data_IF_171094339084
#
_entry.id   IF_171094339084
#
_cell.length_a   1.000
_cell.length_b   1.000
_cell.length_c   1.000
_cell.angle_alpha   90.00
_cell.angle_beta   90.00
_cell.angle_gamma   90.00
#
_symmetry.space_group_name_H-M   'P 1'
#
loop_
_entity.id
_entity.type
_entity.pdbx_description
1 polymer ?
#
# COMPACT_ATOMS: atom_id res chain seq x y z
N UNK A 1 17.95 -23.97 12.24
CA UNK A 1 17.29 -23.23 11.57
C UNK A 1 17.39 -22.51 9.85
N UNK A 2 16.99 -23.17 8.47
CA UNK A 2 17.83 -22.52 7.51
C UNK A 2 17.06 -21.15 7.27
N UNK A 3 17.90 -20.74 6.82
CA UNK A 3 17.67 -18.80 6.50
C UNK A 3 17.28 -18.85 5.13
N UNK A 4 15.89 -18.51 4.99
CA UNK A 4 15.54 -18.45 3.15
C UNK A 4 15.66 -17.34 2.81
N UNK A 5 17.07 -17.08 2.16
CA UNK A 5 17.05 -15.26 1.88
C UNK A 5 16.38 -15.04 0.59
N UNK A 6 15.96 -15.92 -0.05
CA UNK A 6 15.14 -15.53 -1.52
C UNK A 6 13.54 -15.11 -0.53
N UNK A 7 13.06 -15.40 0.07
CA UNK A 7 12.14 -15.33 0.62
C UNK A 7 11.87 -14.30 1.82
N UNK A 8 13.05 -13.66 2.53
CA UNK A 8 13.15 -12.34 3.10
C UNK A 8 13.67 -11.27 2.39
N UNK A 9 14.19 -11.46 1.04
CA UNK A 9 14.56 -10.88 0.25
C UNK A 9 12.95 -10.21 -0.41
N UNK A 10 11.94 -10.69 -0.61
CA UNK A 10 10.87 -10.30 -1.12
C UNK A 10 10.16 -9.89 0.05
N UNK A 11 10.03 -10.12 1.27
CA UNK A 11 9.61 -9.08 2.15
C UNK A 11 10.01 -7.90 2.48
N UNK A 12 11.40 -8.25 2.15
CA UNK A 12 12.12 -6.29 2.66
C UNK A 12 11.54 -5.58 1.42
N UNK A 13 11.90 -6.45 0.24
CA UNK A 13 11.51 -5.36 -0.88
C UNK A 13 9.88 -4.90 -0.92
N UNK A 14 8.94 -5.83 -1.15
CA UNK A 14 7.78 -4.95 -0.64
C UNK A 14 7.34 -4.23 0.54
N UNK A 15 8.20 -4.44 1.56
CA UNK A 15 8.23 -3.54 2.91
C UNK A 15 8.65 -2.19 2.07
N UNK A 16 9.90 -2.30 1.58
CA UNK A 16 10.50 -0.94 1.34
C UNK A 16 9.15 -0.14 0.08
N UNK A 17 8.97 -1.17 -0.74
CA UNK A 17 8.28 -0.41 -1.45
C UNK A 17 6.81 0.12 -1.30
N UNK A 18 6.38 -0.57 -0.42
CA UNK A 18 4.98 -0.44 0.53
C UNK A 18 5.53 1.47 1.22
N UNK A 19 6.23 1.37 2.07
CA UNK A 19 7.07 2.48 2.32
C UNK A 19 6.94 3.87 1.41
N UNK A 20 7.77 3.62 0.23
CA UNK A 20 8.66 4.51 -0.90
C UNK A 20 7.06 5.35 -1.49
N UNK A 21 6.19 4.35 -1.13
CA UNK A 21 4.96 4.75 -2.34
C UNK A 21 3.74 5.25 -1.69
N UNK A 22 3.85 5.06 -0.28
CA UNK A 22 2.84 5.22 0.57
C UNK A 22 3.10 6.66 1.21
N UNK A 23 4.71 6.54 1.87
CA UNK A 23 4.56 7.07 3.14
C UNK A 23 5.49 8.97 2.29
N UNK A 24 6.34 8.06 1.45
CA UNK A 24 7.72 9.41 0.70
C UNK A 24 6.66 10.35 -0.11
N UNK A 25 5.41 9.75 -0.65
CA UNK A 25 4.41 11.00 -1.93
C UNK A 25 4.13 12.21 -0.88
N UNK A 26 2.96 12.05 0.51
CA UNK A 26 2.65 12.41 1.45
C UNK A 26 4.29 13.49 2.02
N UNK A 27 5.19 12.78 2.46
CA UNK A 27 6.26 13.40 2.93
C UNK A 27 6.69 14.78 2.18
N UNK A 28 6.49 14.74 0.68
CA UNK A 28 6.89 15.14 -0.18
C UNK A 28 5.65 16.84 -0.61
N UNK A 29 4.80 16.63 -0.23
CA UNK A 29 3.39 17.15 -0.73
C UNK A 29 3.85 17.89 0.43
N UNK A 30 3.74 16.98 1.83
CA UNK A 30 3.42 18.25 3.34
C UNK A 30 4.75 19.07 3.39
N UNK A 31 5.89 18.70 2.63
CA UNK A 31 7.43 19.20 3.36
C UNK A 31 7.33 20.06 2.54
N UNK A 32 7.35 20.12 1.08
CA UNK A 32 7.51 21.01 -0.20
C UNK A 32 6.85 21.57 -0.96
N UNK A 33 5.58 21.15 -0.44
CA UNK A 33 4.19 21.40 -1.31
C UNK A 33 3.84 23.06 -0.37
N UNK A 34 3.28 23.71 -1.71
CA UNK A 34 2.65 25.22 -1.15
C UNK A 34 1.27 24.72 -0.63
N UNK A 35 0.22 25.98 0.11
CA UNK A 35 -0.62 25.53 0.31
C UNK A 35 -1.56 24.94 -0.59
N UNK A 36 -1.62 25.09 -1.96
CA UNK A 36 -2.17 24.59 -2.71
C UNK A 36 -2.00 23.33 -3.28
N UNK A 37 -1.23 22.92 -3.24
CA UNK A 37 -0.14 21.58 -3.32
C UNK A 37 -1.36 21.13 -2.22
N UNK A 38 -1.25 21.24 -1.06
CA UNK A 38 -1.52 20.39 0.38
C UNK A 38 -3.25 20.52 0.43
N UNK A 39 -3.71 21.24 -0.30
CA UNK A 39 -5.35 20.93 -0.77
C UNK A 39 -5.53 19.95 -1.70
N UNK A 40 -4.60 19.58 -2.58
CA UNK A 40 -4.33 18.32 -3.51
C UNK A 40 -4.86 17.05 -2.42
N UNK A 41 -4.32 16.63 -1.14
CA UNK A 41 -4.33 15.62 -0.06
C UNK A 41 -5.56 15.35 -0.12
N UNK A 42 -6.77 15.86 -0.30
CA UNK A 42 -7.95 14.79 -0.54
C UNK A 42 -8.00 14.52 -1.97
N UNK A 43 -7.41 14.64 -3.28
CA UNK A 43 -7.34 13.90 -4.12
C UNK A 43 -6.79 12.60 -3.95
N UNK A 44 -5.41 12.85 -3.07
CA UNK A 44 -4.28 11.45 -3.15
C UNK A 44 -5.50 10.75 -2.14
N UNK A 45 -6.06 10.83 -0.90
CA UNK A 45 -6.81 9.98 -0.40
C UNK A 45 -7.80 9.45 -0.82
N UNK A 46 -8.67 10.10 -2.14
CA UNK A 46 -10.05 9.47 -2.44
C UNK A 46 -9.46 8.84 -3.95
N UNK A 47 -8.28 9.27 -4.53
CA UNK A 47 -7.93 8.38 -5.84
C UNK A 47 -6.46 8.15 -5.53
N UNK A 48 -5.70 8.67 -5.17
CA UNK A 48 -4.26 8.08 -5.44
C UNK A 48 -3.66 6.80 -4.54
N UNK A 49 -4.46 7.05 -2.82
CA UNK A 49 -3.96 5.60 -2.04
C UNK A 49 -5.11 4.72 -2.79
N UNK A 50 -6.16 4.86 -3.13
CA UNK A 50 -6.55 3.61 -3.96
C UNK A 50 -6.04 2.89 -4.57
N UNK A 51 -5.68 3.58 -5.37
CA UNK A 51 -4.66 3.08 -6.96
C UNK A 51 -3.52 2.26 -6.12
N UNK A 52 -2.66 2.98 -5.22
CA UNK A 52 -1.68 2.35 -4.89
C UNK A 52 -2.04 1.41 -4.17
N UNK A 53 -3.05 1.10 -3.51
CA UNK A 53 -3.38 0.11 -2.53
C UNK A 53 -3.73 -1.04 -3.60
N UNK A 54 -4.09 -1.55 -4.00
CA UNK A 54 -4.44 -1.83 -5.48
C UNK A 54 -3.38 -2.91 -6.26
N UNK A 55 -2.22 -1.54 -6.46
CA UNK A 55 -1.30 -1.71 -7.18
C UNK A 55 -0.18 -2.52 -6.33
N UNK A 56 -0.16 -2.21 -4.92
CA UNK A 56 0.60 -2.83 -3.78
C UNK A 56 -0.43 -4.68 -3.54
N UNK A 57 -1.56 -4.52 -3.91
CA UNK A 57 -2.49 -6.00 -3.85
C UNK A 57 -1.42 -6.52 -5.09
N UNK A 58 -1.69 -6.45 -5.84
CA UNK A 58 -1.08 -6.76 -7.34
C UNK A 58 -0.02 -7.04 -7.14
N UNK A 59 1.05 -6.71 -6.41
CA UNK A 59 2.61 -6.77 -6.13
C UNK A 59 2.80 -7.80 -5.51
N UNK A 60 2.35 -7.80 -4.17
CA UNK A 60 1.85 -8.89 -3.51
C UNK A 60 1.61 -9.98 -4.03
N UNK A 61 0.72 -10.27 -4.33
CA UNK A 61 0.08 -11.72 -5.27
C UNK A 61 1.05 -12.05 -6.59
N UNK A 62 1.79 -11.22 -6.94
CA UNK A 62 2.89 -11.36 -7.45
C UNK A 62 4.12 -12.15 -6.73
N UNK A 63 4.60 -11.34 -6.04
CA UNK A 63 6.38 -11.83 -4.78
C UNK A 63 5.51 -13.01 -4.22
N UNK A 64 4.04 -13.16 -4.13
CA UNK A 64 3.88 -14.36 -2.89
C UNK A 64 3.99 -14.40 -1.39
N UNK A 65 4.27 -13.08 -0.97
CA UNK A 65 4.78 -12.69 0.38
C UNK A 65 3.08 -13.14 1.31
N UNK A 66 3.31 -13.72 2.33
CA UNK A 66 2.47 -14.04 3.39
C UNK A 66 1.30 -12.38 3.17
N UNK A 67 -0.12 -13.00 2.99
CA UNK A 67 -0.90 -11.92 3.11
C UNK A 67 -1.35 -11.17 4.07
N UNK A 68 -1.00 -11.87 5.61
CA UNK A 68 -1.68 -11.01 6.73
C UNK A 68 -0.19 -10.24 7.14
N UNK A 69 0.80 -10.74 6.57
CA UNK A 69 2.03 -9.80 7.11
C UNK A 69 1.75 -8.32 5.90
N UNK A 70 1.57 -8.97 4.87
CA UNK A 70 1.87 -7.92 3.92
C UNK A 70 0.82 -6.81 3.78
N UNK A 71 -0.49 -7.24 5.08
CA UNK A 71 -1.25 -6.18 5.05
C UNK A 71 -1.38 -5.59 6.08
N UNK A 72 -0.35 -6.20 7.19
CA UNK A 72 -0.25 -5.48 8.40
C UNK A 72 0.89 -4.28 8.36
N UNK A 73 1.91 -4.69 7.25
CA UNK A 73 2.55 -3.94 6.82
C UNK A 73 2.10 -2.31 5.96
N UNK A 74 1.09 -2.45 5.26
CA UNK A 74 0.23 -1.64 4.62
C UNK A 74 -0.13 -0.71 5.50
N UNK A 75 -1.39 -1.33 6.31
CA UNK A 75 -2.07 -0.94 7.36
C UNK A 75 -0.94 0.09 8.23
N UNK A 76 -0.31 -0.32 8.74
CA UNK A 76 0.84 0.56 9.23
C UNK A 76 1.35 1.31 8.76
N UNK A 77 1.94 1.57 7.56
CA UNK A 77 2.23 2.72 6.85
C UNK A 77 0.88 3.66 6.86
N UNK A 78 -0.20 3.18 6.18
CA UNK A 78 -1.55 3.92 6.29
C UNK A 78 -1.70 5.03 7.89
N UNK A 79 -1.54 3.89 8.87
CA UNK A 79 -1.88 4.87 10.36
C UNK A 79 -0.90 5.70 10.43
N UNK A 80 0.78 5.48 10.04
CA UNK A 80 1.80 6.34 10.05
C UNK A 80 1.66 7.37 9.66
N UNK A 81 0.92 7.37 8.01
CA UNK A 81 0.59 8.76 7.60
C UNK A 81 -0.58 9.14 7.85
N UNK A 82 -1.22 8.79 8.42
CA UNK A 82 -2.71 9.66 9.27
C UNK A 82 -2.40 10.18 10.22
N UNK A 83 -1.72 9.44 11.29
CA UNK A 83 -1.06 10.09 12.00
C UNK A 83 0.05 11.24 12.20
N UNK A 84 1.11 11.26 11.17
CA UNK A 84 2.11 12.39 11.35
C UNK A 84 1.71 13.28 10.10
N UNK A 85 0.72 13.29 9.58
CA UNK A 85 0.45 13.86 8.18
C UNK A 85 -1.11 14.68 8.10
N UNK A 86 -2.11 13.91 8.00
CA UNK A 86 -3.49 13.59 7.88
C UNK A 86 -3.92 13.93 9.22
N UNK A 87 -5.20 14.27 9.30
CA UNK A 87 -6.32 14.42 10.39
C UNK A 87 -6.73 12.94 10.67
N UNK A 88 -6.76 12.68 12.14
CA UNK A 88 -7.21 11.54 12.21
C UNK A 88 -9.25 11.08 11.74
N UNK A 89 -9.62 11.66 11.34
CA UNK A 89 -10.43 11.73 10.37
C UNK A 89 -10.46 10.78 9.51
N UNK A 90 -9.47 10.71 8.68
CA UNK A 90 -8.55 10.28 7.69
C UNK A 90 -8.75 8.92 7.66
N UNK A 91 -8.67 8.18 9.24
CA UNK A 91 -8.76 6.95 9.38
C UNK A 91 -9.63 6.41 8.47
N UNK A 92 -11.36 6.65 8.59
CA UNK A 92 -12.05 6.24 8.41
C UNK A 92 -11.53 5.63 6.75
N UNK A 93 -10.77 5.73 6.28
CA UNK A 93 -10.96 5.22 4.76
C UNK A 93 -9.89 4.51 4.57
N UNK A 94 -9.31 4.17 5.95
CA UNK A 94 -8.47 2.65 5.43
C UNK A 94 -9.38 1.26 5.22
N UNK A 95 -10.62 0.89 5.65
CA UNK A 95 -11.14 -0.19 5.52
C UNK A 95 -11.52 -0.29 3.41
N UNK A 96 -11.77 1.03 3.32
CA UNK A 96 -11.56 1.36 1.75
C UNK A 96 -10.27 1.06 0.75
N UNK A 97 -9.05 1.20 1.35
CA UNK A 97 -7.76 1.16 0.86
C UNK A 97 -7.30 -0.48 0.88
N UNK A 98 -7.74 -0.96 2.50
CA UNK A 98 -8.24 -2.50 2.35
C UNK A 98 -8.63 -3.17 1.37
N UNK A 99 -9.86 -3.15 0.96
CA UNK A 99 -10.79 -3.20 -0.02
C UNK A 99 -9.66 -3.06 -1.67
N UNK A 100 -10.08 -2.29 -1.97
CA UNK A 100 -8.81 -2.42 -3.02
C UNK A 100 -7.23 -3.27 -3.13
N UNK A 101 -6.90 -2.99 -1.63
CA UNK A 101 -5.62 -4.05 -2.00
C UNK A 101 -5.62 -5.36 -2.00
N UNK A 102 -6.61 -5.73 -1.85
CA UNK A 102 -7.87 -6.93 -1.77
C UNK A 102 -8.25 -7.59 -3.06
N UNK A 103 -8.58 -6.72 -4.10
CA UNK A 103 -9.40 -6.54 -5.20
C UNK A 103 -7.90 -6.92 -6.25
N UNK A 104 -7.01 -6.17 -5.95
CA UNK A 104 -5.53 -6.07 -6.52
C UNK A 104 -4.86 -7.55 -6.71
N UNK A 105 -4.68 -8.37 -5.09
CA UNK A 105 -4.67 -9.31 -5.26
C UNK A 105 -5.33 -10.80 -5.37
N UNK A 106 -6.62 -10.43 -5.57
CA UNK A 106 -7.59 -11.78 -6.07
C UNK A 106 -7.45 -11.29 -7.56
N UNK A 107 -7.46 -10.48 -8.21
CA UNK A 107 -7.27 -10.43 -9.57
C UNK A 107 -6.21 -11.37 -10.10
N UNK A 108 -4.92 -10.77 -9.32
CA UNK A 108 -4.06 -11.87 -9.92
C UNK A 108 -4.15 -13.52 -10.16
N UNK A 109 -4.69 -13.42 -8.69
CA UNK A 109 -4.76 -14.96 -8.47
C UNK A 109 -5.79 -16.01 -9.64
N UNK A 110 -7.03 -14.94 -9.51
CA UNK A 110 -7.95 -15.27 -10.90
C UNK A 110 -7.26 -15.57 -11.95
N UNK A 111 -6.40 -14.37 -12.49
CA UNK A 111 -5.95 -14.39 -14.23
C UNK A 111 -4.89 -15.64 -14.24
N UNK A 112 -3.93 -15.70 -13.03
CA UNK A 112 -3.07 -16.94 -13.12
C UNK A 112 -3.97 -18.30 -12.82
N UNK A 113 -4.93 -18.44 -12.00
CA UNK A 113 -6.01 -19.70 -12.23
C UNK A 113 -6.38 -19.89 -13.96
N UNK A 114 -6.67 -18.84 -14.78
CA UNK A 114 -7.38 -18.87 -16.00
C UNK A 114 -6.32 -19.38 -16.94
N UNK A 115 -5.19 -19.17 -16.64
CA UNK A 115 -3.75 -19.19 -17.82
C UNK A 115 -3.09 -20.27 -17.86
N UNK A 116 -3.85 -21.30 -16.12
CA UNK A 116 -3.40 -22.81 -16.35
C UNK A 116 -4.39 -24.10 -16.65
N UNK A 117 -5.67 -23.36 -17.18
CA UNK A 117 -6.51 -24.30 -17.43
C UNK A 117 -6.20 -24.26 -18.88
#
# INVERSE_FOLDING_TARGET
MKVNYMENAKKLFYLVISITTIVLPTYIIFKYGNETFKGLIILFIFLAYPAISFVLGILNAILKVNIYLALIIFIFNFIFVVMYFLNSSALIYIPFYIIFYMLGNIIIKVFKKYKNK
#
